data_IF_382555517266
#
_entry.id   IF_382555517266
#
_cell.length_a   1.000
_cell.length_b   1.000
_cell.length_c   1.000
_cell.angle_alpha   90.00
_cell.angle_beta   90.00
_cell.angle_gamma   90.00
#
_symmetry.space_group_name_H-M   'P 1'
#
loop_
_entity.id
_entity.type
_entity.pdbx_description
1 polymer ?
#
# COMPACT_ATOMS: atom_id res chain seq x y z
N UNK A 1 -18.67 -21.41 12.82
CA UNK A 1 -19.20 -20.50 11.65
C UNK A 1 -18.30 -19.96 11.42
N UNK A 2 -17.71 -19.17 10.46
CA UNK A 2 -16.58 -18.37 9.92
C UNK A 2 -17.71 -16.98 10.31
N UNK A 3 -17.42 -16.03 11.06
CA UNK A 3 -17.95 -14.59 10.86
C UNK A 3 -18.04 -13.78 10.28
N UNK A 4 -18.99 -13.08 9.83
CA UNK A 4 -19.52 -12.33 8.56
C UNK A 4 -17.98 -11.53 8.62
N UNK A 5 -16.59 -11.11 7.60
CA UNK A 5 -15.86 -10.49 7.53
C UNK A 5 -17.18 -9.26 7.26
N UNK A 6 -17.80 -7.88 7.88
CA UNK A 6 -18.43 -6.93 7.26
C UNK A 6 -17.96 -6.21 6.19
N UNK A 7 -17.52 -6.46 5.11
CA UNK A 7 -16.59 -5.70 4.32
C UNK A 7 -17.11 -4.37 4.31
N UNK A 8 -15.92 -3.86 5.28
CA UNK A 8 -15.95 -2.38 5.34
C UNK A 8 -15.19 -1.55 4.38
N UNK A 9 -15.55 -0.83 3.53
CA UNK A 9 -14.71 -0.70 1.98
C UNK A 9 -14.06 0.76 3.00
N UNK A 10 -13.00 1.25 3.08
CA UNK A 10 -12.29 2.28 3.07
C UNK A 10 -11.65 3.38 1.36
N UNK A 11 -11.95 4.47 2.02
CA UNK A 11 -11.34 5.52 0.43
C UNK A 11 -9.88 5.49 0.96
N UNK A 12 -9.04 5.61 -0.27
CA UNK A 12 -7.81 5.60 -0.68
C UNK A 12 -7.15 7.14 -1.25
N UNK A 13 -7.21 7.98 -0.52
CA UNK A 13 -6.70 9.03 -1.56
C UNK A 13 -5.06 8.94 -2.01
N UNK A 14 -5.17 9.67 -2.87
CA UNK A 14 -3.53 10.08 -4.42
C UNK A 14 -3.48 11.90 -3.59
N UNK A 15 -2.31 11.72 -3.58
CA UNK A 15 -1.85 13.30 -3.24
C UNK A 15 -2.23 14.02 -4.91
N UNK A 16 -2.54 13.39 -6.08
CA UNK A 16 -3.28 14.74 -6.72
C UNK A 16 -4.84 14.44 -6.91
N UNK A 17 -5.50 14.36 -5.19
CA UNK A 17 -6.97 13.85 -5.29
C UNK A 17 -7.59 13.32 -5.77
N UNK A 18 -6.87 12.44 -6.29
CA UNK A 18 -7.99 11.21 -6.90
C UNK A 18 -8.10 9.81 -5.48
N UNK A 19 -9.40 9.32 -5.91
CA UNK A 19 -9.90 8.03 -4.77
C UNK A 19 -9.96 7.09 -5.53
N UNK A 20 -9.88 5.72 -4.49
CA UNK A 20 -10.29 4.52 -4.99
C UNK A 20 -10.73 4.17 -3.67
N UNK A 21 -11.70 2.88 -3.61
CA UNK A 21 -12.39 2.27 -2.70
C UNK A 21 -11.38 1.02 -2.68
N UNK A 22 -11.33 0.27 -1.33
CA UNK A 22 -10.93 -1.18 -1.37
C UNK A 22 -11.81 -1.71 -0.30
N UNK A 23 -11.09 -2.93 0.05
CA UNK A 23 -11.80 -3.59 1.19
C UNK A 23 -10.69 -3.58 2.36
N UNK A 24 -11.31 -3.09 3.48
CA UNK A 24 -10.45 -2.43 4.89
C UNK A 24 -9.41 -3.54 5.18
N UNK A 25 -10.06 -4.74 4.89
CA UNK A 25 -8.75 -5.64 5.27
C UNK A 25 -7.68 -5.70 4.51
N UNK A 26 -7.80 -5.58 3.51
CA UNK A 26 -6.92 -5.88 2.03
C UNK A 26 -5.74 -4.54 2.66
N UNK A 27 -6.50 -3.09 2.48
CA UNK A 27 -5.99 -1.68 3.17
C UNK A 27 -5.27 -1.79 3.82
N UNK A 28 -5.42 -2.52 5.78
CA UNK A 28 -4.76 -2.85 6.31
C UNK A 28 -3.68 -3.85 6.78
N UNK A 29 -3.91 -4.89 5.99
CA UNK A 29 -2.27 -6.09 5.75
C UNK A 29 -1.39 -5.39 5.13
N UNK A 30 -1.89 -4.33 3.85
CA UNK A 30 -1.03 -3.91 2.71
C UNK A 30 -0.02 -2.62 3.81
N UNK A 31 -1.33 -2.06 4.23
CA UNK A 31 -0.76 -0.55 4.96
C UNK A 31 0.35 -0.99 6.35
N UNK A 32 0.09 -2.05 6.68
CA UNK A 32 1.37 -2.59 7.67
C UNK A 32 2.14 -2.90 7.45
N UNK A 33 2.20 -3.71 6.02
CA UNK A 33 3.22 -4.52 5.42
C UNK A 33 4.29 -3.23 5.08
N UNK A 34 3.73 -2.32 4.33
CA UNK A 34 4.49 -1.08 3.53
C UNK A 34 4.96 -0.11 5.00
N UNK A 35 4.34 0.04 6.09
CA UNK A 35 5.01 0.52 7.48
C UNK A 35 6.48 -0.61 7.72
N UNK A 36 6.42 -1.54 7.78
CA UNK A 36 7.55 -2.57 8.14
C UNK A 36 8.55 -2.51 7.33
N UNK A 37 8.52 -2.69 5.86
CA UNK A 37 9.10 -2.50 5.06
C UNK A 37 10.02 -1.27 4.64
N UNK A 38 9.21 -0.36 5.11
CA UNK A 38 9.75 1.07 4.91
C UNK A 38 9.44 2.18 6.33
N UNK A 39 10.40 1.73 7.11
CA UNK A 39 10.26 2.06 8.79
C UNK A 39 10.66 3.87 8.72
N UNK A 40 11.09 3.99 7.87
CA UNK A 40 11.97 5.79 7.81
C UNK A 40 11.12 6.18 6.84
N UNK A 41 10.52 7.64 6.98
CA UNK A 41 10.26 8.98 5.60
C UNK A 41 11.78 9.20 4.84
N UNK A 42 11.28 9.30 3.40
CA UNK A 42 12.09 9.40 2.64
C UNK A 42 12.86 7.02 2.02
N UNK A 43 12.57 6.77 2.61
CA UNK A 43 13.21 5.55 2.25
C UNK A 43 11.89 5.13 0.62
N UNK A 44 12.70 4.96 -0.48
CA UNK A 44 11.93 4.74 -1.41
C UNK A 44 12.41 3.26 -2.01
N UNK A 45 11.48 2.31 -2.28
CA UNK A 45 11.84 1.18 -3.20
C UNK A 45 10.98 1.66 -4.35
N UNK A 46 11.82 1.08 -5.28
CA UNK A 46 11.03 0.61 -6.56
C UNK A 46 9.74 0.37 -6.75
N UNK A 47 8.93 0.36 -7.12
CA UNK A 47 7.57 -0.02 -7.46
C UNK A 47 7.67 -1.64 -7.62
N UNK A 48 8.55 -2.18 -8.51
CA UNK A 48 8.81 -3.67 -7.99
C UNK A 48 9.48 -4.17 -6.98
N UNK A 49 10.46 -3.33 -6.49
CA UNK A 49 10.86 -4.08 -5.43
C UNK A 49 10.40 -4.08 -4.48
N UNK A 50 9.53 -2.89 -3.70
CA UNK A 50 8.35 -2.89 -3.10
C UNK A 50 7.18 -3.84 -3.04
N UNK A 51 6.68 -3.87 -3.90
CA UNK A 51 5.87 -5.53 -4.54
C UNK A 51 6.03 -6.41 -4.46
N UNK A 52 7.39 -6.69 -4.14
CA UNK A 52 8.00 -8.06 -3.55
C UNK A 52 8.36 -8.28 -2.43
N UNK A 53 8.44 -7.09 -1.75
CA UNK A 53 8.69 -7.22 -0.22
C UNK A 53 7.12 -7.72 0.53
N UNK A 54 6.29 -6.36 -0.32
CA UNK A 54 4.72 -6.26 0.52
C UNK A 54 4.42 -7.98 0.30
N UNK A 55 4.62 -8.47 -1.10
CA UNK A 55 4.28 -9.78 -1.13
C UNK A 55 4.91 -10.72 -0.23
N UNK A 56 5.92 -10.50 0.18
CA UNK A 56 6.93 -11.91 1.00
C UNK A 56 6.35 -11.15 2.92
N UNK A 57 6.20 -10.13 2.83
CA UNK A 57 5.30 -9.92 4.16
C UNK A 57 4.35 -10.47 4.88
N UNK A 58 3.35 -10.25 3.24
CA UNK A 58 1.84 -10.98 3.56
C UNK A 58 1.90 -11.97 3.60
N UNK A 59 0.69 -12.89 4.40
CA UNK A 59 0.71 -14.13 5.04
C UNK A 59 0.15 -14.98 3.27
N UNK A 60 0.62 -16.56 3.60
CA UNK A 60 -0.07 -17.01 2.54
C UNK A 60 -1.51 -17.03 2.09
N UNK A 61 -2.41 -17.25 3.05
CA UNK A 61 -4.08 -16.46 3.23
C UNK A 61 -4.03 -15.67 1.91
N UNK A 62 -3.88 -14.67 2.83
CA UNK A 62 -3.86 -12.75 2.29
C UNK A 62 -3.12 -12.87 0.49
N UNK A 63 -1.88 -13.53 0.23
CA UNK A 63 -1.56 -13.59 -0.91
C UNK A 63 -2.56 -13.87 -2.17
N UNK A 64 -2.72 -15.31 -1.53
CA UNK A 64 -4.40 -16.14 -2.84
C UNK A 64 -5.13 -15.30 -3.06
N UNK A 65 -5.36 -14.96 -1.97
CA UNK A 65 -6.90 -13.66 -2.43
C UNK A 65 -6.61 -12.60 -2.81
N UNK A 66 -5.75 -11.85 -3.31
CA UNK A 66 -5.16 -10.35 -3.55
C UNK A 66 -5.13 -11.19 -5.06
N UNK A 67 -6.21 -10.06 -5.82
CA UNK A 67 -6.25 -10.01 -7.19
C UNK A 67 -5.20 -9.60 -8.21
N UNK A 68 -4.88 -8.07 -7.43
CA UNK A 68 -3.97 -7.27 -7.62
C UNK A 68 -2.69 -6.35 -7.11
N UNK A 69 -2.47 -7.04 -6.68
CA UNK A 69 -1.11 -6.69 -5.53
C UNK A 69 -0.50 -5.36 -5.77
N UNK A 70 -0.12 -5.41 -7.22
CA UNK A 70 0.45 -4.29 -7.63
C UNK A 70 -0.30 -2.84 -7.41
N UNK A 71 -1.39 -3.39 -7.87
CA UNK A 71 -2.67 -2.04 -7.67
C UNK A 71 -3.03 -1.46 -6.70
N UNK A 72 -3.25 -2.01 -5.48
CA UNK A 72 -3.57 -2.16 -4.28
C UNK A 72 -2.10 -1.57 -3.35
N UNK A 73 -0.86 -1.87 -3.55
CA UNK A 73 0.03 -1.38 -2.82
C UNK A 73 0.27 0.10 -3.71
N UNK A 74 0.24 0.16 -4.76
CA UNK A 74 0.48 1.79 -5.64
C UNK A 74 -0.68 2.57 -4.71
N UNK A 75 -1.67 2.12 -4.57
CA UNK A 75 -2.91 3.04 -4.11
C UNK A 75 -2.57 3.22 -2.61
N UNK A 76 -2.41 2.19 -1.60
CA UNK A 76 -2.28 2.54 -0.20
C UNK A 76 -0.99 2.84 -0.01
N UNK A 77 -0.06 3.26 -0.97
CA UNK A 77 1.60 3.84 -0.62
C UNK A 77 1.08 5.12 -0.54
N UNK A 78 0.40 5.61 -1.98
CA UNK A 78 -0.21 7.11 -2.10
C UNK A 78 -0.64 7.59 -0.75
N UNK A 79 -1.79 6.79 -0.89
CA UNK A 79 -2.69 7.74 0.61
C UNK A 79 -2.05 7.98 2.05
N UNK A 80 -0.90 6.30 2.01
CA UNK A 80 0.40 6.69 3.32
C UNK A 80 0.81 8.28 3.27
N UNK A 81 1.26 8.26 2.01
CA UNK A 81 2.01 9.73 1.30
C UNK A 81 1.01 11.04 2.13
N UNK A 82 -0.23 10.85 1.76
CA UNK A 82 -1.73 11.38 1.70
C UNK A 82 -1.49 11.82 2.78
N UNK A 83 -1.03 10.65 3.78
CA UNK A 83 -1.33 11.01 5.41
C UNK A 83 -0.40 11.44 6.04
N UNK A 84 0.95 11.82 5.29
CA UNK A 84 2.03 12.35 5.74
C UNK A 84 3.11 10.85 6.67
N UNK A 85 2.75 9.53 6.56
CA UNK A 85 2.90 8.23 6.89
C UNK A 85 4.22 7.91 6.37
N UNK A 86 4.29 8.13 4.92
CA UNK A 86 5.48 8.13 4.02
C UNK A 86 5.52 9.26 3.25
N UNK A 87 7.33 9.58 3.16
CA UNK A 87 7.39 10.40 2.16
C UNK A 87 8.51 10.28 1.34
N UNK A 88 8.28 10.46 -0.10
CA UNK A 88 8.51 10.78 -1.05
C UNK A 88 9.79 11.18 -1.24
N UNK A 89 11.61 10.48 -1.43
CA UNK A 89 12.63 11.42 -1.82
C UNK A 89 12.51 11.76 -2.52
N UNK A 90 13.12 13.28 -2.14
CA UNK A 90 13.34 14.53 -3.46
C UNK A 90 13.96 13.88 -4.43
N UNK A 91 15.16 13.21 -4.31
CA UNK A 91 15.93 12.33 -5.20
C UNK A 91 15.21 11.50 -6.28
N UNK A 92 14.01 10.87 -6.24
CA UNK A 92 13.77 10.06 -6.78
C UNK A 92 12.83 10.86 -7.61
N UNK A 93 12.53 11.88 -7.18
CA UNK A 93 11.16 12.83 -8.24
C UNK A 93 11.90 13.34 -9.32
N UNK A 94 13.67 13.81 -9.14
CA UNK A 94 14.31 14.53 -10.02
C UNK A 94 14.45 13.55 -11.16
N UNK A 95 14.31 12.35 -10.92
CA UNK A 95 14.74 11.15 -12.03
C UNK A 95 13.73 10.78 -13.11
N UNK A 96 13.05 11.31 -13.14
CA UNK A 96 11.93 10.72 -14.07
C UNK A 96 10.92 12.58 -14.43
N UNK A 97 12.16 14.02 -13.90
CA UNK A 97 11.63 14.72 -15.14
C UNK A 97 13.17 14.84 -16.05
#
# INVERSE_FOLDING_TARGET
>A
MPKAITNKIVECRTPSGLTARMERWYYENIRTALLEILPAPGVNAELYELNKRVYRALDPHTRDTIESLSWHVAWVRLDLETEGLLKRDAAYVERIK
#
